data_IF_139796196811
#
_entry.id   IF_139796196811
#
_cell.length_a   1.000
_cell.length_b   1.000
_cell.length_c   1.000
_cell.angle_alpha   90.00
_cell.angle_beta   90.00
_cell.angle_gamma   90.00
#
_symmetry.space_group_name_H-M   'P 1'
#
loop_
_entity.id
_entity.type
_entity.pdbx_description
1 polymer ?
#
# COMPACT_ATOMS: atom_id res chain seq x y z
N UNK A 1 34.16 7.94 11.78
CA UNK A 1 32.70 8.25 11.42
C UNK A 1 32.02 8.03 10.79
N UNK A 2 32.05 6.50 10.53
CA UNK A 2 31.37 5.27 9.81
C UNK A 2 30.31 4.88 9.81
N UNK A 3 29.36 5.24 10.54
CA UNK A 3 28.08 4.74 10.19
C UNK A 3 27.22 5.39 9.70
N UNK A 4 27.16 5.04 8.70
CA UNK A 4 26.15 5.30 7.54
C UNK A 4 25.28 5.90 7.09
N UNK A 5 24.84 7.41 6.87
CA UNK A 5 23.19 7.55 7.30
C UNK A 5 22.59 7.92 5.75
N UNK A 6 23.37 7.88 4.70
CA UNK A 6 22.95 7.56 4.11
C UNK A 6 23.15 6.14 3.22
N UNK A 7 21.77 5.19 2.87
CA UNK A 7 22.48 4.03 3.08
C UNK A 7 21.73 4.07 1.05
N UNK A 8 22.98 3.09 0.72
CA UNK A 8 23.03 3.08 -0.44
C UNK A 8 22.34 1.82 -0.76
N UNK A 9 21.61 1.11 -1.80
CA UNK A 9 20.86 -0.33 -1.43
C UNK A 9 21.43 -0.82 -3.18
N UNK A 10 22.56 -1.69 -2.94
CA UNK A 10 22.97 -1.71 -4.12
C UNK A 10 22.27 -2.49 -4.94
N UNK A 11 21.43 -3.27 -4.54
CA UNK A 11 20.82 -4.31 -5.45
C UNK A 11 19.55 -3.74 -6.30
N UNK A 12 19.45 -2.82 -5.96
CA UNK A 12 18.25 -1.58 -7.06
C UNK A 12 19.23 -1.23 -8.13
N UNK A 13 20.86 -1.12 -8.25
CA UNK A 13 21.27 -0.79 -9.11
C UNK A 13 21.20 -1.66 -9.95
N UNK A 14 20.97 -2.65 -9.89
CA UNK A 14 20.78 -4.26 -11.06
C UNK A 14 19.20 -4.37 -11.54
N UNK A 15 18.28 -3.88 -10.70
CA UNK A 15 16.66 -4.34 -10.57
C UNK A 15 15.97 -3.60 -10.26
N UNK A 16 14.74 -2.90 -10.45
CA UNK A 16 14.11 -1.87 -9.91
C UNK A 16 13.79 -2.00 -8.50
N UNK A 17 13.54 -3.20 -7.90
CA UNK A 17 13.99 -3.91 -6.71
C UNK A 17 14.72 -4.57 -5.83
N UNK A 18 14.22 -4.54 -4.34
CA UNK A 18 15.36 -5.58 -3.82
C UNK A 18 14.39 -6.20 -2.77
N UNK A 19 14.31 -7.40 -2.23
CA UNK A 19 13.70 -8.00 -1.82
C UNK A 19 14.83 -8.58 -0.65
N UNK A 20 14.61 -8.46 1.10
CA UNK A 20 15.60 -9.26 1.94
C UNK A 20 14.42 -9.88 2.81
N UNK A 21 14.93 -10.74 3.73
CA UNK A 21 14.60 -11.69 5.10
C UNK A 21 15.97 -10.86 5.71
N UNK A 22 15.44 -10.04 7.31
CA UNK A 22 16.51 -9.77 8.04
C UNK A 22 15.98 -10.05 8.67
N UNK A 23 16.77 -11.01 9.99
CA UNK A 23 17.03 -11.39 11.18
C UNK A 23 17.69 -10.47 11.98
N UNK A 24 16.73 -9.27 12.57
CA UNK A 24 17.33 -8.32 13.76
C UNK A 24 16.69 -7.96 14.84
N UNK A 25 17.74 -7.64 15.73
CA UNK A 25 16.82 -6.76 16.98
C UNK A 25 16.41 -5.20 16.87
N UNK A 26 17.16 -4.57 15.60
CA UNK A 26 17.19 -3.69 15.13
C UNK A 26 17.92 -2.58 13.81
N UNK A 27 17.67 -1.91 13.46
CA UNK A 27 18.04 -1.53 12.11
C UNK A 27 18.45 0.41 12.28
N UNK A 28 20.08 0.19 12.30
CA UNK A 28 20.36 1.83 12.74
C UNK A 28 19.58 2.78 11.82
N UNK A 29 19.41 4.51 12.11
CA UNK A 29 19.28 5.46 11.74
C UNK A 29 20.15 5.35 10.26
N UNK A 30 18.87 5.98 9.22
CA UNK A 30 19.24 5.83 7.93
C UNK A 30 18.42 6.48 7.17
N UNK A 31 18.51 6.56 5.68
CA UNK A 31 17.11 7.15 4.88
C UNK A 31 18.05 6.62 3.60
N UNK A 32 17.02 6.30 2.86
CA UNK A 32 17.57 6.32 1.05
C UNK A 32 16.84 7.34 0.48
N UNK A 33 17.39 7.82 -0.65
CA UNK A 33 17.36 8.89 -1.81
C UNK A 33 16.64 7.87 -2.81
N UNK A 34 15.66 8.46 -3.36
CA UNK A 34 14.50 7.72 -4.50
C UNK A 34 13.83 5.52 -4.26
N UNK A 35 14.39 5.86 -2.98
CA UNK A 35 13.74 4.18 -2.95
C UNK A 35 12.72 4.61 -1.68
N UNK A 36 11.31 3.86 -1.78
CA UNK A 36 10.35 3.35 -1.14
C UNK A 36 10.89 2.51 0.08
N UNK A 37 10.69 2.19 1.13
CA UNK A 37 10.88 0.84 1.61
C UNK A 37 9.61 0.42 2.07
N UNK A 38 9.37 -1.03 2.24
CA UNK A 38 8.49 -1.89 2.97
C UNK A 38 8.73 -2.34 4.14
N UNK A 39 8.65 -2.21 5.12
CA UNK A 39 8.76 -3.17 6.39
C UNK A 39 7.52 -4.20 6.91
N UNK A 40 8.06 -5.45 7.04
CA UNK A 40 6.76 -6.88 7.33
C UNK A 40 7.18 -7.40 8.52
N UNK A 41 7.00 -7.34 9.29
CA UNK A 41 7.37 -8.03 10.66
C UNK A 41 6.83 -9.96 10.34
N UNK A 42 7.54 -10.66 10.47
CA UNK A 42 7.51 -12.06 10.00
C UNK A 42 7.08 -12.55 11.39
N UNK A 43 7.68 -12.54 12.47
CA UNK A 43 8.06 -13.40 13.24
C UNK A 43 6.76 -12.73 15.04
N UNK A 44 7.46 -11.04 14.97
CA UNK A 44 7.15 -10.12 16.58
C UNK A 44 6.74 -9.43 16.21
N UNK A 45 6.46 -8.09 16.99
CA UNK A 45 6.07 -6.53 16.17
C UNK A 45 7.65 -5.82 16.38
N UNK A 46 7.76 -4.85 15.50
CA UNK A 46 8.51 -4.22 15.45
C UNK A 46 8.51 -2.82 15.65
N UNK A 47 9.24 -2.03 16.47
CA UNK A 47 9.09 -0.67 16.12
C UNK A 47 9.79 0.31 15.34
N UNK A 48 8.74 1.34 14.68
CA UNK A 48 9.68 2.01 13.40
C UNK A 48 9.31 3.32 14.00
N UNK A 49 10.65 3.83 13.80
CA UNK A 49 10.92 5.21 13.97
C UNK A 49 11.38 6.50 12.88
N UNK A 50 10.12 7.04 12.35
CA UNK A 50 10.17 7.36 11.44
C UNK A 50 9.85 8.81 11.12
N UNK A 51 10.73 9.97 10.71
CA UNK A 51 10.66 11.52 11.23
C UNK A 51 10.31 11.85 12.58
N UNK A 52 9.12 12.37 13.00
CA UNK A 52 8.26 12.24 14.45
C UNK A 52 7.42 11.37 14.78
N UNK A 53 7.25 10.26 13.96
CA UNK A 53 6.05 8.84 14.60
C UNK A 53 6.93 7.84 14.91
N UNK A 54 6.54 7.50 16.32
CA UNK A 54 6.93 6.02 16.59
C UNK A 54 5.63 5.28 16.31
N UNK A 55 5.79 4.32 15.27
CA UNK A 55 5.27 3.24 15.06
C UNK A 55 4.78 1.72 15.44
N UNK A 56 4.57 0.98 16.13
CA UNK A 56 4.48 -0.49 16.46
C UNK A 56 3.83 -0.93 15.54
N UNK A 57 4.45 -2.03 14.43
CA UNK A 57 4.18 -2.66 13.57
C UNK A 57 4.08 -3.76 13.44
N UNK A 58 2.67 -4.48 13.82
CA UNK A 58 2.29 -5.72 14.36
C UNK A 58 2.80 -6.64 13.69
N UNK A 59 3.06 -7.83 14.26
CA UNK A 59 3.29 -8.79 13.20
C UNK A 59 2.26 -9.74 12.39
N UNK A 60 2.54 -9.45 11.25
CA UNK A 60 1.46 -9.98 9.90
C UNK A 60 0.80 -8.49 9.46
N UNK A 61 1.56 -7.31 9.77
CA UNK A 61 1.00 -6.12 9.04
C UNK A 61 2.31 -5.57 8.49
N UNK A 62 2.11 -4.30 8.09
CA UNK A 62 3.30 -3.76 7.35
C UNK A 62 3.78 -2.20 8.25
N UNK A 63 4.45 -1.57 7.13
CA UNK A 63 4.64 -0.46 7.11
C UNK A 63 5.38 0.63 6.43
N UNK A 64 4.68 1.75 5.07
CA UNK A 64 5.69 1.87 4.56
C UNK A 64 6.67 2.99 4.87
N UNK A 65 8.07 2.99 4.29
CA UNK A 65 8.75 4.46 4.37
C UNK A 65 8.93 4.94 3.39
N UNK A 66 8.45 5.94 3.29
CA UNK A 66 8.67 7.17 2.49
C UNK A 66 9.94 7.27 1.71
N UNK A 67 10.40 8.12 0.79
CA UNK A 67 11.31 8.17 -0.25
C UNK A 67 12.10 9.43 0.88
N UNK A 68 13.40 9.70 0.84
CA UNK A 68 13.76 10.81 1.92
C UNK A 68 13.42 11.26 3.41
N UNK A 69 13.16 9.68 4.12
CA UNK A 69 12.38 9.41 5.35
C UNK A 69 13.69 9.30 6.08
N UNK A 70 14.18 10.33 7.31
CA UNK A 70 15.04 9.38 8.39
C UNK A 70 14.73 8.36 9.41
N UNK A 71 15.05 7.24 9.20
CA UNK A 71 13.73 5.72 10.07
C UNK A 71 15.42 4.99 10.89
N UNK A 72 14.56 4.39 11.36
CA UNK A 72 15.23 3.32 12.05
C UNK A 72 14.31 2.48 13.11
N UNK A 73 14.73 1.11 13.39
CA UNK A 73 13.87 -0.21 13.53
C UNK A 73 14.38 -0.63 14.86
N UNK A 74 13.60 -1.33 15.85
CA UNK A 74 14.11 -1.70 16.78
C UNK A 74 13.23 -2.91 17.09
N UNK A 75 13.31 -4.02 17.75
CA UNK A 75 12.53 -4.99 18.93
C UNK A 75 13.20 -5.73 20.08
N UNK A 76 12.27 -6.04 20.53
CA UNK A 76 12.91 -6.31 22.01
C UNK A 76 13.26 -7.82 22.14
N UNK A 77 12.85 -8.23 20.94
CA UNK A 77 14.23 -9.93 20.85
C UNK A 77 14.41 -9.51 19.26
N UNK A 78 15.12 -10.80 18.81
CA UNK A 78 15.60 -10.88 17.30
C UNK A 78 14.37 -11.71 16.53
N UNK A 79 14.12 -10.59 15.46
CA UNK A 79 12.97 -11.16 14.97
C UNK A 79 12.97 -11.07 13.43
N UNK A 80 12.77 -12.10 12.80
CA UNK A 80 12.57 -11.91 10.94
C UNK A 80 11.82 -10.35 10.28
N UNK A 81 12.19 -9.82 10.06
CA UNK A 81 11.68 -8.58 8.64
C UNK A 81 11.63 -8.64 7.85
N UNK A 82 10.39 -8.94 6.36
CA UNK A 82 10.69 -8.96 5.06
C UNK A 82 11.06 -7.52 4.95
N UNK A 83 11.74 -6.84 4.10
CA UNK A 83 12.07 -5.56 3.91
C UNK A 83 11.96 -5.80 2.29
N UNK A 84 10.99 -4.31 1.66
CA UNK A 84 10.91 -4.48 0.49
C UNK A 84 11.66 -3.25 -0.48
N UNK A 85 12.92 -2.56 -1.26
CA UNK A 85 13.14 -1.48 -1.60
C UNK A 85 12.83 -1.34 -2.79
N UNK A 86 11.92 -0.43 -3.19
CA UNK A 86 11.50 -0.27 -4.84
C UNK A 86 11.80 1.03 -5.02
N UNK A 87 12.53 0.86 -6.27
CA UNK A 87 13.43 1.59 -6.85
C UNK A 87 12.36 3.13 -7.53
N UNK A 88 12.13 4.16 -7.24
CA UNK A 88 10.94 5.30 -7.73
C UNK A 88 11.63 5.82 -8.87
N UNK A 89 13.17 5.62 -9.29
CA UNK A 89 13.86 6.29 -10.82
C UNK A 89 12.74 5.47 -11.35
N UNK A 90 13.25 3.84 -11.59
CA UNK A 90 13.08 2.91 -12.55
C UNK A 90 10.91 3.22 -12.90
N UNK A 91 10.10 3.77 -11.92
CA UNK A 91 8.72 3.81 -11.94
C UNK A 91 7.96 5.14 -12.11
N UNK A 92 9.29 6.05 -12.48
CA UNK A 92 8.95 7.45 -12.92
C UNK A 92 8.01 7.64 -14.62
N UNK A 93 8.35 6.60 -15.56
CA UNK A 93 8.04 6.41 -16.89
C UNK A 93 6.63 6.03 -16.62
N UNK A 94 6.47 5.26 -15.70
CA UNK A 94 4.79 4.61 -15.34
C UNK A 94 4.08 5.87 -14.36
N UNK A 95 4.70 6.17 -13.40
CA UNK A 95 4.33 6.89 -12.93
C UNK A 95 4.50 8.48 -12.60
N UNK A 96 4.14 9.40 -13.45
CA UNK A 96 4.94 10.75 -13.40
C UNK A 96 4.87 11.44 -12.13
N UNK A 97 5.88 11.79 -11.27
CA UNK A 97 6.07 12.07 -10.33
C UNK A 97 6.00 11.31 -9.12
N UNK A 98 6.22 10.00 -9.09
CA UNK A 98 6.44 9.07 -8.16
C UNK A 98 7.07 9.70 -6.99
N UNK A 99 7.88 9.54 -7.17
CA UNK A 99 9.32 10.23 -6.07
C UNK A 99 8.78 11.42 -5.24
N UNK A 100 7.91 12.47 -5.66
CA UNK A 100 7.13 13.57 -4.76
C UNK A 100 5.52 13.03 -4.21
N UNK A 101 5.10 11.83 -4.88
CA UNK A 101 4.44 11.33 -3.57
C UNK A 101 4.55 11.04 -2.59
N UNK A 102 3.46 10.70 -1.40
CA UNK A 102 3.66 10.77 -0.17
C UNK A 102 2.67 9.68 0.13
N UNK A 103 2.92 8.21 0.24
CA UNK A 103 2.62 6.90 0.46
C UNK A 103 2.58 6.92 2.10
N UNK A 104 0.69 7.14 2.29
CA UNK A 104 -0.04 7.18 3.94
C UNK A 104 0.06 5.46 4.60
N UNK A 105 0.43 5.50 5.66
CA UNK A 105 0.11 3.98 6.30
C UNK A 105 -1.11 4.48 7.03
N UNK A 106 -1.36 5.48 7.82
CA UNK A 106 -2.46 5.46 8.87
C UNK A 106 -2.86 6.59 9.47
N UNK A 107 -3.50 6.94 10.45
CA UNK A 107 -4.13 8.51 10.76
C UNK A 107 -3.04 9.13 11.49
N UNK A 108 -2.48 9.95 10.63
CA UNK A 108 -1.81 10.79 11.87
C UNK A 108 -2.22 10.83 13.14
N UNK A 109 -1.77 10.59 14.19
CA UNK A 109 -1.78 11.03 15.83
C UNK A 109 -1.30 12.44 15.88
N UNK A 110 -2.13 13.11 16.84
CA UNK A 110 -0.79 14.40 17.39
C UNK A 110 -1.21 13.25 18.95
N UNK A 111 -0.25 14.30 19.12
CA UNK A 111 0.51 14.43 20.50
C UNK A 111 1.59 13.24 21.08
N UNK A 112 2.84 12.40 20.21
CA UNK A 112 3.71 11.73 20.44
C UNK A 112 2.95 10.04 21.04
N UNK A 113 1.75 9.22 20.45
CA UNK A 113 1.60 9.11 21.11
C UNK A 113 2.01 7.25 19.76
N UNK A 114 2.54 6.14 20.68
CA UNK A 114 2.72 5.12 19.69
C UNK A 114 1.42 4.55 18.77
N UNK A 115 1.97 4.60 17.70
CA UNK A 115 0.45 4.78 16.79
C UNK A 115 1.10 3.01 16.55
N UNK A 116 -0.33 2.34 16.92
CA UNK A 116 0.04 1.23 16.07
C UNK A 116 -0.48 0.64 14.61
N UNK A 117 0.10 0.25 13.86
CA UNK A 117 -0.12 -0.42 12.19
C UNK A 117 -1.47 -0.82 11.72
N UNK A 118 -2.52 -1.20 12.59
CA UNK A 118 -3.47 -1.53 12.32
C UNK A 118 -5.03 -0.16 12.62
N UNK A 119 -4.25 0.93 13.02
CA UNK A 119 -5.43 2.41 13.14
C UNK A 119 -5.16 2.92 11.51
N UNK A 120 -7.18 2.40 11.65
CA UNK A 120 -7.77 2.75 9.96
C UNK A 120 -9.20 3.76 10.69
N UNK A 121 -8.87 5.01 9.80
CA UNK A 121 -10.05 6.00 9.50
C UNK A 121 -11.39 5.02 9.02
N UNK A 122 -11.15 4.14 8.57
CA UNK A 122 -12.33 3.58 8.22
C UNK A 122 -12.21 2.10 7.19
N UNK A 123 -13.30 1.74 6.89
CA UNK A 123 -13.43 0.25 6.82
C UNK A 123 -13.10 0.10 5.00
N UNK A 124 -13.09 1.14 4.51
CA UNK A 124 -12.47 1.04 2.80
C UNK A 124 -10.56 0.95 2.98
N UNK A 125 -10.29 1.89 3.93
CA UNK A 125 -8.73 1.37 3.89
C UNK A 125 -8.41 0.30 4.78
N UNK A 126 -9.03 -0.21 5.53
CA UNK A 126 -9.02 -2.04 6.45
C UNK A 126 -8.43 -2.60 4.95
N UNK A 127 -9.68 -2.41 4.25
CA UNK A 127 -10.07 -3.35 3.13
C UNK A 127 -8.34 -3.19 2.25
N UNK A 128 -7.94 -1.89 1.91
CA UNK A 128 -6.91 -1.23 0.53
C UNK A 128 -5.66 -2.01 1.95
N UNK A 129 -5.43 -2.07 2.72
CA UNK A 129 -4.15 -2.55 3.37
C UNK A 129 -4.55 -3.96 3.50
N UNK A 130 -5.26 -4.89 3.53
CA UNK A 130 -5.64 -6.18 3.50
C UNK A 130 -4.97 -6.71 2.43
N UNK A 131 -5.72 -5.98 1.26
CA UNK A 131 -5.06 -6.04 -0.33
C UNK A 131 -3.72 -6.16 -0.35
N UNK A 132 -3.25 -4.79 -0.18
CA UNK A 132 -2.06 -4.73 -0.35
C UNK A 132 -0.68 -5.17 0.69
N UNK A 133 -1.31 -5.77 1.42
CA UNK A 133 -0.79 -7.08 2.29
C UNK A 133 -0.22 -8.60 1.40
N UNK A 134 -1.58 -8.51 1.26
CA UNK A 134 -1.36 -10.06 0.09
C UNK A 134 -0.74 -10.04 -0.91
N UNK A 135 -0.66 -8.86 -2.00
CA UNK A 135 0.52 -8.44 -2.67
C UNK A 135 1.62 -8.20 -2.03
N UNK A 136 2.27 -7.91 -0.69
CA UNK A 136 3.65 -8.30 -0.52
C UNK A 136 3.78 -9.85 -0.45
N UNK A 137 2.56 -10.41 0.33
CA UNK A 137 3.02 -12.09 0.36
C UNK A 137 3.60 -12.46 -0.94
N UNK A 138 2.39 -11.88 -2.10
CA UNK A 138 2.93 -12.56 -3.07
C UNK A 138 3.83 -12.38 -3.89
N UNK A 139 4.76 -11.17 -3.56
CA UNK A 139 5.93 -10.88 -4.37
C UNK A 139 7.16 -11.57 -3.28
N UNK A 140 6.84 -11.69 -1.68
CA UNK A 140 7.26 -12.37 -1.28
C UNK A 140 7.83 -13.81 -1.53
N UNK A 141 6.75 -14.82 -1.93
CA UNK A 141 6.23 -16.11 -1.84
C UNK A 141 7.57 -16.42 -3.14
N UNK A 142 7.41 -15.56 -4.57
CA UNK A 142 7.73 -15.49 -5.45
C UNK A 142 9.07 -15.17 -6.08
N UNK A 143 9.63 -14.51 -4.68
CA UNK A 143 11.18 -14.22 -4.72
C UNK A 143 12.08 -15.20 -4.11
N UNK A 144 11.36 -15.76 -2.79
CA UNK A 144 11.62 -17.09 -1.81
C UNK A 144 11.59 -18.21 -2.70
N UNK A 145 11.35 -18.51 -3.95
CA UNK A 145 10.36 -19.42 -4.70
C UNK A 145 12.33 -20.06 -4.91
N UNK A 146 12.01 -21.22 -5.41
CA UNK A 146 13.42 -22.08 -6.01
C UNK A 146 13.24 -22.06 -7.91
N UNK A 147 11.56 -22.29 -7.82
CA UNK A 147 11.30 -21.69 -9.42
C UNK A 147 11.44 -20.35 -10.39
N UNK A 148 12.51 -21.06 -11.18
CA UNK A 148 13.15 -19.98 -11.77
C UNK A 148 12.13 -18.79 -12.50
N UNK A 149 11.20 -19.25 -12.73
CA UNK A 149 9.48 -18.52 -13.30
C UNK A 149 9.02 -17.81 -12.78
N UNK A 150 8.83 -18.28 -11.32
CA UNK A 150 8.61 -17.76 -9.91
C UNK A 150 9.23 -16.29 -9.67
N UNK A 151 10.33 -16.27 -10.07
CA UNK A 151 11.76 -15.21 -9.66
C UNK A 151 11.03 -13.90 -10.49
N UNK A 152 10.79 -14.63 -11.84
CA UNK A 152 10.88 -13.72 -13.19
C UNK A 152 9.39 -13.06 -12.77
N UNK A 153 8.69 -13.78 -12.40
CA UNK A 153 7.02 -13.00 -12.20
C UNK A 153 7.10 -11.42 -10.97
N UNK A 154 8.20 -12.03 -9.91
CA UNK A 154 8.60 -10.66 -9.13
C UNK A 154 8.27 -9.75 -9.70
N UNK A 155 8.91 -9.46 -10.96
CA UNK A 155 9.01 -7.98 -11.03
C UNK A 155 7.60 -7.40 -11.57
N UNK A 156 6.64 -8.15 -12.67
CA UNK A 156 5.03 -7.95 -12.69
C UNK A 156 4.41 -7.65 -11.17
N UNK A 157 4.73 -8.40 -10.21
CA UNK A 157 3.51 -8.46 -8.86
C UNK A 157 4.47 -7.13 -8.36
N UNK A 158 5.70 -6.70 -8.17
CA UNK A 158 6.38 -5.15 -7.87
C UNK A 158 5.41 -4.30 -8.62
N UNK A 159 5.38 -4.24 -9.98
CA UNK A 159 4.68 -2.85 -10.64
C UNK A 159 3.25 -2.95 -9.67
N UNK A 160 2.59 -3.97 -9.93
CA UNK A 160 1.03 -4.08 -9.28
C UNK A 160 1.16 -3.17 -7.79
N UNK A 161 2.20 -3.72 -6.87
CA UNK A 161 2.34 -3.28 -5.79
C UNK A 161 2.57 -1.45 -5.71
N UNK A 162 3.23 -0.96 -6.86
CA UNK A 162 3.44 0.40 -7.06
C UNK A 162 2.49 1.01 -7.61
N UNK A 163 1.67 0.30 -8.63
CA UNK A 163 0.74 0.81 -9.26
C UNK A 163 -0.37 0.92 -8.03
N UNK A 164 -0.82 -0.08 -7.03
CA UNK A 164 -1.70 -0.08 -5.80
C UNK A 164 -1.46 1.24 -4.42
N UNK A 165 0.22 1.27 -4.74
CA UNK A 165 0.68 2.06 -3.79
C UNK A 165 0.48 3.59 -4.42
N UNK A 166 0.64 4.19 -5.49
CA UNK A 166 0.03 5.16 -6.34
C UNK A 166 -1.69 5.09 -6.41
N UNK A 167 -2.20 3.99 -6.47
CA UNK A 167 -3.67 4.16 -6.19
C UNK A 167 -4.36 4.24 -5.50
N UNK A 168 -3.87 3.75 -4.36
CA UNK A 168 -4.54 3.74 -2.56
C UNK A 168 -4.23 4.19 -1.61
N UNK A 169 -2.58 4.46 -1.85
CA UNK A 169 -1.89 4.95 -0.72
C UNK A 169 -1.64 6.57 -1.18
N UNK A 170 -1.99 6.84 -2.13
CA UNK A 170 -1.76 8.56 -2.66
C UNK A 170 -2.29 9.49 -1.61
N UNK A 171 -1.38 10.40 -0.38
CA UNK A 171 -1.75 11.05 0.35
C UNK A 171 -3.27 12.11 0.06
N UNK A 172 -2.90 12.44 -1.32
CA UNK A 172 -4.01 13.44 -1.94
C UNK A 172 -5.03 12.68 -1.90
N UNK A 173 -5.23 11.38 -2.25
CA UNK A 173 -6.95 10.61 -2.38
C UNK A 173 -7.36 10.38 -1.13
N UNK A 174 -6.51 10.69 -0.07
CA UNK A 174 -6.80 10.67 2.07
C UNK A 174 -7.36 12.63 1.92
N UNK A 175 -6.96 13.44 1.89
CA UNK A 175 -6.76 14.51 2.27
C UNK A 175 -7.86 15.46 1.71
N UNK A 176 -8.38 14.80 0.38
CA UNK A 176 -9.74 15.49 -0.02
C UNK A 176 -10.96 15.54 0.99
N UNK A 177 -10.56 16.60 1.55
CA UNK A 177 -12.12 16.53 2.85
C UNK A 177 -13.21 17.45 2.25
N UNK A 178 -13.23 17.48 0.44
CA UNK A 178 -14.95 17.85 -0.02
C UNK A 178 -15.27 16.83 -1.12
N UNK A 179 -14.88 15.37 -0.77
CA UNK A 179 -14.87 14.21 -1.21
C UNK A 179 -15.21 14.59 -2.95
N UNK A 180 -14.36 15.52 -3.50
CA UNK A 180 -14.05 16.50 -5.10
C UNK A 180 -13.17 15.03 -5.73
N UNK A 181 -14.35 14.42 -6.83
CA UNK A 181 -13.24 13.61 -7.70
C UNK A 181 -11.76 14.97 -8.65
N UNK A 182 -10.69 14.72 -8.17
CA UNK A 182 -10.05 15.70 -8.75
C UNK A 182 -9.66 15.19 -9.91
N UNK A 183 -9.50 15.99 -11.00
CA UNK A 183 -8.83 15.79 -12.12
C UNK A 183 -7.79 15.24 -12.49
N UNK A 184 -6.90 14.06 -13.20
CA UNK A 184 -5.71 13.67 -13.60
C UNK A 184 -4.66 14.98 -13.65
N UNK A 185 -5.14 16.21 -14.39
CA UNK A 185 -4.60 17.38 -14.71
C UNK A 185 -4.43 18.12 -13.24
N UNK A 186 -5.68 18.19 -12.16
CA UNK A 186 -5.36 19.23 -11.02
C UNK A 186 -4.47 18.48 -9.79
N UNK A 187 -4.51 16.92 -10.04
CA UNK A 187 -3.30 15.79 -9.36
C UNK A 187 -1.99 16.38 -9.75
N UNK A 188 -1.61 15.94 -11.04
CA UNK A 188 -0.26 16.21 -11.70
C UNK A 188 0.12 17.72 -11.50
N UNK A 189 -1.01 18.98 -11.58
CA UNK A 189 -0.78 20.43 -11.27
C UNK A 189 0.14 19.99 -9.59
N UNK A 190 -0.29 19.23 -8.77
CA UNK A 190 -0.48 19.42 -7.40
C UNK A 190 1.47 18.99 -7.22
N UNK A 191 1.31 17.72 -7.79
CA UNK A 191 3.12 17.16 -7.82
C UNK A 191 3.59 17.58 -8.61
N UNK A 192 3.52 18.68 -9.92
CA UNK A 192 4.66 19.20 -9.97
C UNK A 192 4.95 20.46 -9.32
N UNK A 193 3.42 20.91 -8.36
CA UNK A 193 3.87 22.08 -7.58
C UNK A 193 4.89 21.46 -6.08
N UNK A 194 4.51 20.49 -6.00
CA UNK A 194 5.27 19.60 -4.49
C UNK A 194 7.36 19.42 -5.18
N UNK A 195 6.93 19.25 -6.03
CA UNK A 195 8.15 19.18 -7.02
C UNK A 195 9.40 20.15 -7.11
N UNK A 196 8.45 21.69 -7.50
CA UNK A 196 9.11 22.78 -7.44
C UNK A 196 9.56 23.28 -6.11
N UNK A 197 8.89 22.57 -5.26
CA UNK A 197 9.44 23.06 -3.88
C UNK A 197 10.20 22.44 -3.13
N UNK A 198 10.48 20.80 -3.57
CA UNK A 198 11.51 19.66 -3.01
C UNK A 198 12.79 20.42 -4.30
N UNK A 199 12.76 21.11 -5.30
CA UNK A 199 13.85 21.32 -6.05
C UNK A 199 14.37 22.87 -5.91
N UNK A 200 13.22 24.10 -5.40
CA UNK A 200 13.50 25.39 -4.90
C UNK A 200 13.43 25.31 -3.38
N UNK A 201 13.57 24.96 -2.32
CA UNK A 201 13.04 24.78 -1.16
C UNK A 201 13.99 26.31 -0.10
N UNK A 202 14.64 26.19 -1.00
CA UNK A 202 15.85 27.24 -0.30
C UNK A 202 15.87 28.47 -0.77
N UNK A 203 15.31 28.71 -1.90
CA UNK A 203 14.92 30.12 -2.21
C UNK A 203 13.45 31.06 -1.71
N UNK A 204 13.26 31.99 -1.63
CA UNK A 204 11.99 32.66 -1.28
C UNK A 204 11.16 32.10 -2.20
N UNK A 205 10.73 30.72 -2.05
CA UNK A 205 9.13 30.76 -3.22
C UNK A 205 8.04 31.07 -2.61
N UNK A 206 7.18 31.88 -3.71
CA UNK A 206 5.92 32.27 -2.87
C UNK A 206 4.68 31.06 -4.40
N UNK A 207 3.63 31.26 -3.53
CA UNK A 207 2.45 30.36 -4.51
C UNK A 207 2.33 31.55 -5.69
N UNK A 208 2.78 32.43 -6.07
CA UNK A 208 2.77 33.32 -7.07
C UNK A 208 3.36 32.74 -7.87
N UNK A 209 5.09 32.22 -7.60
CA UNK A 209 5.69 31.65 -8.82
C UNK A 209 5.15 30.83 -8.96
N UNK A 210 4.62 29.53 -8.44
CA UNK A 210 4.10 28.10 -8.84
C UNK A 210 2.86 28.76 -9.56
N UNK A 211 2.40 29.45 -9.53
CA UNK A 211 0.78 29.89 -10.59
C UNK A 211 1.02 30.56 -11.74
N UNK A 212 2.70 30.95 -11.82
CA UNK A 212 2.96 31.88 -13.46
C UNK A 212 3.54 30.36 -13.47
N UNK A 213 4.83 29.43 -13.31
CA UNK A 213 4.92 28.08 -13.67
C UNK A 213 3.92 27.60 -14.18
N UNK A 214 2.70 27.47 -13.69
CA UNK A 214 1.54 26.67 -14.50
C UNK A 214 0.74 27.32 -14.80
N UNK A 215 0.77 28.25 -15.19
CA UNK A 215 -0.07 29.67 -16.67
C UNK A 215 -1.17 29.54 -15.72
N UNK A 216 -1.83 29.59 -14.62
CA UNK A 216 -2.69 30.58 -13.74
C UNK A 216 -2.74 31.05 -12.65
N UNK A 217 -3.88 31.52 -12.27
CA UNK A 217 -3.86 32.59 -11.00
C UNK A 217 -3.81 32.02 -10.07
N UNK A 218 -3.27 32.95 -9.51
CA UNK A 218 -2.51 32.44 -8.42
C UNK A 218 -3.86 32.33 -7.10
N UNK A 219 -5.14 32.78 -7.59
CA UNK A 219 -6.50 32.60 -6.67
C UNK A 219 -7.37 31.07 -6.92
N UNK A 220 -6.95 30.73 -8.24
CA UNK A 220 -7.09 29.15 -8.50
C UNK A 220 -6.13 28.08 -7.74
N UNK A 221 -4.71 28.28 -7.97
CA UNK A 221 -3.92 27.96 -7.46
C UNK A 221 -4.34 27.36 -5.69
N UNK A 222 -4.54 28.86 -4.64
CA UNK A 222 -4.50 28.42 -3.69
C UNK A 222 -5.77 27.75 -3.03
N UNK A 223 -6.69 27.66 -4.07
CA UNK A 223 -8.27 27.30 -4.24
C UNK A 223 -8.11 25.38 -3.91
N UNK A 224 -7.02 25.13 -5.25
CA UNK A 224 -6.39 23.87 -5.93
C UNK A 224 -5.83 23.41 -4.40
N UNK A 225 -4.68 24.38 -3.98
CA UNK A 225 -4.03 23.73 -2.82
C UNK A 225 -4.75 22.91 -1.47
N UNK A 226 -5.67 24.57 -1.11
CA UNK A 226 -6.44 24.08 0.42
C UNK A 226 -7.78 22.78 0.09
N UNK A 227 -7.73 22.54 -1.44
CA UNK A 227 -8.51 21.16 -1.39
C UNK A 227 -7.76 19.81 -1.40
N UNK A 228 -6.66 19.91 -2.38
CA UNK A 228 -5.79 18.79 -2.15
C UNK A 228 -5.10 18.70 -0.74
N UNK A 229 -4.43 20.20 0.11
CA UNK A 229 -3.42 19.84 1.29
C UNK A 229 -4.02 19.69 2.32
N UNK A 230 -3.59 19.29 2.73
CA UNK A 230 -4.25 19.12 4.66
C UNK A 230 -3.31 20.44 5.25
N UNK A 231 -2.23 20.70 4.71
CA UNK A 231 -1.20 21.99 5.11
C UNK A 231 -1.51 23.05 4.03
N UNK A 232 -1.16 24.48 4.82
CA UNK A 232 -1.05 25.64 3.56
C UNK A 232 0.64 25.27 3.09
N UNK A 233 0.38 25.95 2.29
CA UNK A 233 1.55 26.17 1.03
C UNK A 233 3.07 26.27 1.74
N UNK A 234 2.81 27.45 2.64
CA UNK A 234 4.11 28.03 3.81
C UNK A 234 4.45 26.62 4.94
N UNK A 235 3.07 26.30 5.39
CA UNK A 235 4.01 24.95 6.16
C UNK A 235 4.38 23.59 5.40
N UNK A 236 3.94 23.42 4.47
CA UNK A 236 4.54 21.89 3.28
C UNK A 236 5.96 22.73 3.21
N UNK A 237 6.53 23.67 2.26
CA UNK A 237 7.70 24.63 1.99
C UNK A 237 8.62 24.27 3.35
N UNK A 238 8.24 25.03 4.65
CA UNK A 238 8.73 24.33 5.90
C UNK A 238 9.21 23.27 6.43
N UNK A 239 7.93 21.75 5.96
CA UNK A 239 8.20 21.20 5.92
C UNK A 239 9.69 20.55 5.26
N UNK A 240 9.54 20.71 3.78
CA UNK A 240 10.78 20.48 2.86
C UNK A 240 12.20 20.79 3.67
N UNK A 241 11.95 22.23 4.02
CA UNK A 241 13.28 22.60 4.43
C UNK A 241 13.70 22.04 5.97
N UNK A 242 12.42 21.60 6.81
CA UNK A 242 12.83 20.97 7.72
C UNK A 242 13.51 19.54 7.88
N UNK A 243 12.65 18.36 6.82
CA UNK A 243 13.20 17.70 6.52
C UNK A 243 15.07 17.23 5.64
N UNK A 244 15.07 18.11 4.70
CA UNK A 244 16.30 18.93 4.68
C UNK A 244 17.72 18.86 5.52
N UNK A 245 16.80 20.04 6.33
CA UNK A 245 17.77 20.02 7.90
C UNK A 245 18.41 19.23 8.22
N UNK A 246 17.33 17.92 8.73
CA UNK A 246 17.40 16.80 9.46
C UNK A 246 18.75 16.05 8.71
N UNK A 247 18.90 15.87 7.56
CA UNK A 247 19.86 15.18 6.64
C UNK A 247 21.10 15.90 7.32
N UNK A 248 21.71 17.21 7.08
CA UNK A 248 22.51 18.30 7.65
C UNK A 248 23.01 18.33 9.02
N UNK A 249 22.03 17.92 9.38
CA UNK A 249 22.44 17.95 11.11
C UNK A 249 23.03 17.05 11.51
N UNK A 250 22.86 15.51 10.98
CA UNK A 250 23.45 14.20 10.82
C UNK A 250 25.00 14.10 9.75
N UNK A 251 24.40 14.79 8.50
CA UNK A 251 25.95 14.40 7.82
C UNK A 251 26.93 15.22 8.11
N UNK A 252 26.65 17.01 8.44
CA UNK A 252 27.33 18.28 7.86
C UNK A 252 27.91 18.48 9.17
N UNK A 253 29.40 18.90 9.37
CA UNK A 253 29.85 19.73 10.61
C UNK A 253 29.33 21.35 10.64
N UNK A 254 28.37 21.53 10.24
CA UNK A 254 27.85 22.68 10.25
C UNK A 254 26.91 23.53 11.77
N UNK A 255 27.18 24.46 12.07
CA UNK A 255 26.51 24.96 13.28
C UNK A 255 24.81 24.83 12.85
N UNK A 256 24.09 25.43 13.68
CA UNK A 256 22.92 25.32 13.45
C UNK A 256 22.27 26.51 12.90
N UNK A 257 22.85 27.80 13.11
CA UNK A 257 22.93 29.18 12.07
C UNK A 257 23.37 28.64 10.41
N UNK A 258 24.07 27.88 9.82
CA UNK A 258 24.66 27.62 8.72
C UNK A 258 23.26 26.83 8.47
N UNK A 259 23.22 25.79 8.93
CA UNK A 259 22.05 24.74 8.88
C UNK A 259 20.88 25.29 8.13
N UNK A 260 19.99 26.36 9.46
CA UNK A 260 19.03 26.90 9.03
C UNK A 260 18.90 28.01 8.02
N UNK A 261 20.14 28.87 7.75
CA UNK A 261 20.31 29.39 6.63
C UNK A 261 20.54 28.91 4.97
N UNK A 262 20.64 27.48 4.75
CA UNK A 262 20.95 26.80 3.78
C UNK A 262 19.99 25.96 3.37
N UNK A 263 19.08 25.83 4.60
CA UNK A 263 17.45 25.31 4.24
C UNK A 263 16.70 26.62 3.61
N UNK A 264 16.99 27.77 3.95
CA UNK A 264 16.41 28.89 2.98
C UNK A 264 15.38 29.57 4.60
N UNK A 265 15.59 29.61 5.77
CA UNK A 265 15.11 29.58 6.63
C UNK A 265 15.41 31.02 6.70
N UNK A 266 14.51 32.14 6.99
CA UNK A 266 14.65 33.76 7.49
C UNK A 266 15.88 33.55 8.34
N UNK A 267 15.37 33.32 9.74
CA UNK A 267 16.12 32.68 10.87
C UNK A 267 15.71 31.84 11.47
N UNK A 268 16.93 31.54 12.96
CA UNK A 268 17.02 30.38 13.61
C UNK A 268 15.68 30.45 14.04
N UNK A 269 15.24 31.04 14.72
CA UNK A 269 14.07 31.29 15.92
C UNK A 269 12.68 30.39 14.99
N UNK A 270 12.60 31.14 13.73
CA UNK A 270 11.61 30.44 12.48
C UNK A 270 12.22 28.88 12.62
N UNK A 271 13.31 28.37 12.29
CA UNK A 271 13.46 27.41 12.02
C UNK A 271 13.30 26.37 13.18
N UNK A 272 13.96 26.80 14.60
CA UNK A 272 13.55 26.12 15.37
C UNK A 272 12.15 26.05 16.33
N UNK A 273 11.38 26.60 15.57
CA UNK A 273 9.69 26.88 15.69
C UNK A 273 9.37 25.48 15.02
N UNK A 274 9.59 25.52 13.58
CA UNK A 274 9.12 24.76 12.40
C UNK A 274 9.51 23.06 13.07
N UNK A 275 10.70 23.24 13.14
CA UNK A 275 11.57 22.15 13.59
C UNK A 275 10.97 21.24 14.52
N UNK A 276 10.96 22.03 15.52
CA UNK A 276 9.99 21.35 17.13
C UNK A 276 8.32 20.82 16.12
N UNK A 277 7.96 21.67 16.10
CA UNK A 277 6.54 21.12 15.07
C UNK A 277 6.51 19.93 14.33
N UNK A 278 7.76 19.49 13.79
CA UNK A 278 7.75 18.18 12.72
C UNK A 278 8.45 17.60 13.05
N UNK A 279 9.30 17.43 13.92
CA UNK A 279 10.09 16.28 14.72
C UNK A 279 10.24 15.97 16.02
N UNK A 280 8.67 16.94 16.64
CA UNK A 280 8.77 16.81 18.26
C UNK A 280 9.62 17.10 19.51
N UNK A 281 10.81 17.68 18.94
CA UNK A 281 11.77 17.87 19.91
C UNK A 281 12.90 19.29 18.96
N UNK A 282 13.92 19.99 19.31
CA UNK A 282 14.90 20.65 18.94
C UNK A 282 15.42 20.10 18.22
N UNK A 283 16.55 20.70 17.03
CA UNK A 283 17.05 20.42 16.26
C UNK A 283 18.68 19.51 16.99
N UNK A 284 19.04 20.08 17.99
CA UNK A 284 19.72 19.66 19.25
C UNK A 284 19.50 18.41 19.74
N UNK A 285 18.33 17.81 20.25
CA UNK A 285 18.08 16.87 21.07
C UNK A 285 17.58 16.01 19.60
N UNK A 286 16.70 16.34 18.84
CA UNK A 286 16.70 15.28 17.62
C UNK A 286 18.33 14.55 17.01
N UNK A 287 19.70 15.83 17.30
CA UNK A 287 20.78 14.87 16.63
C UNK A 287 21.19 14.73 17.62
N UNK A 288 21.39 14.76 19.02
CA UNK A 288 21.60 14.07 19.90
C UNK A 288 20.73 12.13 19.99
N UNK A 289 19.29 12.56 20.27
CA UNK A 289 19.07 10.84 19.97
C UNK A 289 18.99 10.51 18.84
N UNK A 290 19.81 10.92 17.96
CA UNK A 290 20.17 9.98 16.98
C UNK A 290 21.45 9.31 16.80
N UNK A 291 22.11 10.31 17.66
CA UNK A 291 23.84 9.61 17.82
C UNK A 291 23.70 8.93 19.15
N UNK A 292 22.78 8.95 20.26
CA UNK A 292 22.47 8.10 20.88
C UNK A 292 21.88 6.63 20.47
N UNK A 293 20.82 6.73 19.47
CA UNK A 293 20.50 5.65 18.98
C UNK A 293 21.33 4.90 18.06
N UNK A 294 22.82 5.33 17.67
CA UNK A 294 23.96 4.94 16.86
C UNK A 294 24.43 4.25 17.70
N UNK A 295 24.65 4.29 19.17
CA UNK A 295 25.18 3.62 20.26
C UNK A 295 24.65 2.67 20.86
N UNK A 296 23.29 2.01 20.48
CA UNK A 296 22.49 1.06 21.17
C UNK A 296 23.32 -0.37 20.43
N UNK A 297 23.50 -1.39 20.95
CA UNK A 297 24.07 -2.40 20.45
C UNK A 297 22.78 -3.16 19.44
N UNK A 298 22.95 -2.95 18.05
CA UNK A 298 21.73 -3.21 16.88
C UNK A 298 22.79 -4.35 16.69
N UNK A 299 21.76 -5.34 16.49
CA UNK A 299 22.43 -6.42 15.26
C UNK A 299 21.29 -6.90 14.06
N UNK A 300 21.65 -7.38 13.07
CA UNK A 300 20.76 -7.26 12.10
C UNK A 300 21.55 -8.36 10.73
N UNK A 301 21.03 -9.29 10.11
CA UNK A 301 21.93 -10.42 8.90
C UNK A 301 20.59 -10.25 8.28
N UNK A 302 21.25 -10.30 6.58
CA UNK A 302 20.25 -10.66 5.76
C UNK A 302 20.49 -12.40 5.56
N UNK A 303 19.06 -12.53 5.54
CA UNK A 303 19.08 -14.27 5.22
C UNK A 303 19.05 -14.53 3.67
N UNK A 304 19.35 -15.93 3.43
CA UNK A 304 19.44 -16.38 2.14
C UNK A 304 18.11 -17.05 2.05
N UNK A 305 16.98 -16.35 0.66
CA UNK A 305 15.98 -16.20 0.35
C UNK A 305 15.47 -17.72 -0.35
N UNK A 306 16.68 -18.39 -0.27
CA UNK A 306 16.34 -19.68 -0.95
C UNK A 306 15.87 -20.76 -0.35
N UNK A 307 16.60 -20.37 1.10
CA UNK A 307 15.86 -21.24 1.93
C UNK A 307 15.17 -21.09 2.63
N UNK A 308 14.34 -19.94 2.59
CA UNK A 308 13.09 -19.25 3.59
C UNK A 308 11.82 -20.17 2.80
N UNK A 309 11.78 -20.58 1.72
CA UNK A 309 10.62 -20.74 1.01
C UNK A 309 9.49 -21.45 2.19
N UNK A 310 9.54 -22.56 2.90
CA UNK A 310 9.27 -23.34 3.96
C UNK A 310 8.65 -22.76 4.65
N UNK A 311 9.79 -21.73 5.55
CA UNK A 311 9.26 -20.34 6.64
C UNK A 311 8.51 -19.47 6.32
N UNK A 312 8.25 -18.52 4.94
CA UNK A 312 7.17 -18.44 4.60
C UNK A 312 6.19 -19.07 4.22
N UNK A 313 5.95 -20.37 3.93
CA UNK A 313 4.85 -21.03 3.14
C UNK A 313 4.06 -21.01 5.10
N UNK A 314 5.02 -21.36 6.16
CA UNK A 314 4.90 -21.83 7.46
C UNK A 314 3.97 -20.65 8.09
N UNK A 315 4.23 -19.38 7.50
CA UNK A 315 4.21 -18.67 8.02
C UNK A 315 2.82 -17.92 7.17
N UNK A 316 2.51 -17.96 6.62
CA UNK A 316 0.91 -17.81 5.30
C UNK A 316 0.26 -18.73 6.17
N UNK A 317 0.88 -19.77 6.15
CA UNK A 317 -0.19 -21.12 6.84
C UNK A 317 -0.79 -20.44 8.09
N UNK A 318 -0.24 -20.03 9.30
CA UNK A 318 0.04 -20.00 10.69
C UNK A 318 -0.63 -18.58 11.04
N UNK A 319 -0.14 -17.57 10.14
CA UNK A 319 -0.10 -16.30 10.72
C UNK A 319 -1.29 -15.30 9.75
N UNK A 320 -1.40 -15.25 8.73
CA UNK A 320 -2.06 -14.18 7.83
C UNK A 320 -3.20 -15.74 7.51
N UNK A 321 -3.27 -16.36 7.33
CA UNK A 321 -4.49 -17.58 6.68
C UNK A 321 -5.69 -17.40 7.91
N UNK A 322 -5.21 -17.96 9.37
CA UNK A 322 -5.80 -17.64 10.20
C UNK A 322 -6.65 -16.39 10.94
N UNK A 323 -5.59 -15.43 10.72
CA UNK A 323 -6.38 -13.99 10.86
C UNK A 323 -8.01 -13.77 10.04
N UNK A 324 -7.62 -14.51 8.88
CA UNK A 324 -8.97 -14.43 8.22
C UNK A 324 -9.73 -15.55 8.11
N UNK A 325 -9.44 -16.97 8.62
CA UNK A 325 -10.22 -18.17 9.11
C UNK A 325 -10.98 -17.25 10.55
N UNK A 326 -11.56 -16.17 10.57
CA UNK A 326 -12.35 -15.63 11.81
C UNK A 326 -13.18 -16.88 12.13
N UNK A 327 -12.93 -17.02 13.62
CA UNK A 327 -13.81 -17.71 14.25
C UNK A 327 -13.82 -19.90 13.70
N UNK A 328 -12.94 -19.97 12.77
CA UNK A 328 -12.85 -21.04 12.06
C UNK A 328 -13.77 -21.84 11.00
N UNK A 329 -14.23 -20.32 10.44
CA UNK A 329 -15.19 -20.31 9.41
C UNK A 329 -14.58 -20.83 8.25
N UNK A 330 -13.44 -20.69 7.77
CA UNK A 330 -12.84 -21.41 6.83
C UNK A 330 -12.11 -22.11 7.16
N UNK A 331 -11.95 -23.29 5.82
CA UNK A 331 -10.15 -24.09 6.09
C UNK A 331 -9.40 -23.61 5.22
N UNK A 332 -8.31 -23.50 5.56
CA UNK A 332 -6.79 -22.33 5.11
C UNK A 332 -6.37 -23.20 4.27
N UNK A 333 -6.17 -24.75 4.22
CA UNK A 333 -5.46 -25.62 3.43
C UNK A 333 -5.80 -25.38 1.90
N UNK A 334 -6.69 -25.46 1.52
CA UNK A 334 -7.35 -25.58 0.52
C UNK A 334 -7.20 -24.01 -0.65
N UNK A 335 -7.33 -22.85 0.31
CA UNK A 335 -7.12 -21.38 -0.09
C UNK A 335 -5.83 -21.10 -0.58
N UNK A 336 -4.44 -21.88 0.31
CA UNK A 336 -3.16 -22.08 -0.32
C UNK A 336 -3.05 -22.58 -1.85
N UNK A 337 -3.36 -23.99 -1.44
CA UNK A 337 -3.12 -24.94 -2.42
C UNK A 337 -3.69 -24.43 -4.25
N UNK A 338 -4.82 -23.90 -4.09
CA UNK A 338 -5.73 -22.45 -5.27
C UNK A 338 -4.31 -21.73 -5.59
N UNK A 339 -3.90 -20.90 -5.22
CA UNK A 339 -3.55 -19.60 -4.95
C UNK A 339 -1.82 -20.67 -5.70
N UNK A 340 -1.36 -21.38 -5.15
CA UNK A 340 -0.25 -21.75 -5.70
C UNK A 340 -0.29 -22.37 -6.95
N UNK A 341 -1.48 -23.16 -6.93
CA UNK A 341 -1.70 -23.67 -8.79
C UNK A 341 -2.60 -22.78 -9.68
N UNK A 342 -3.05 -21.64 -9.56
CA UNK A 342 -3.11 -20.49 -10.21
C UNK A 342 -1.76 -19.73 -10.47
N UNK A 343 -1.00 -19.47 -9.51
CA UNK A 343 0.48 -19.02 -10.06
C UNK A 343 1.36 -20.23 -11.13
N UNK A 344 0.95 -21.13 -10.47
CA UNK A 344 1.92 -22.40 -11.89
C UNK A 344 1.16 -22.03 -13.09
N UNK A 345 -0.18 -22.14 -12.98
CA UNK A 345 -1.16 -21.81 -14.08
C UNK A 345 -0.94 -20.65 -15.12
N UNK A 346 -0.37 -19.34 -14.23
CA UNK A 346 0.16 -17.88 -15.24
C UNK A 346 1.42 -18.39 -15.68
N UNK A 347 2.26 -19.33 -14.94
CA UNK A 347 3.51 -19.57 -15.54
C UNK A 347 3.54 -20.15 -16.47
N UNK A 348 2.72 -21.19 -16.72
CA UNK A 348 2.83 -22.21 -18.27
C UNK A 348 2.61 -21.13 -19.18
N UNK A 349 1.64 -20.18 -18.84
CA UNK A 349 0.42 -19.29 -19.78
C UNK A 349 2.01 -18.59 -20.49
N UNK A 350 2.70 -18.13 -19.64
CA UNK A 350 3.98 -16.91 -19.79
C UNK A 350 4.87 -17.53 -20.99
N UNK A 351 5.20 -18.95 -20.73
CA UNK A 351 6.12 -19.98 -21.69
C UNK A 351 5.35 -20.14 -22.96
N UNK A 352 3.91 -20.60 -22.92
CA UNK A 352 3.33 -20.77 -23.98
C UNK A 352 2.17 -20.99 -23.73
N UNK A 353 1.96 -19.50 -24.18
CA UNK A 353 0.52 -18.53 -24.78
C UNK A 353 -0.39 -19.52 -25.31
N UNK A 354 -1.27 -19.68 -24.45
CA UNK A 354 -2.62 -20.29 -25.12
C UNK A 354 -3.81 -19.38 -25.52
N UNK A 355 -4.54 -19.37 -26.81
CA UNK A 355 -5.20 -18.24 -27.21
C UNK A 355 -6.53 -19.09 -26.93
N UNK A 356 -7.26 -18.89 -25.81
CA UNK A 356 -8.60 -18.11 -25.49
C UNK A 356 -9.32 -17.42 -24.80
N UNK A 357 -10.42 -16.63 -24.51
CA UNK A 357 -10.12 -15.49 -22.99
C UNK A 357 -10.19 -16.02 -22.44
N UNK A 358 -9.30 -15.20 -20.77
CA UNK A 358 -9.00 -16.13 -20.07
C UNK A 358 -9.70 -15.40 -18.96
N UNK A 359 -10.02 -16.57 -17.75
CA UNK A 359 -11.32 -15.99 -16.88
C UNK A 359 -10.48 -16.92 -16.07
N UNK A 360 -10.76 -16.39 -14.73
CA UNK A 360 -10.95 -16.52 -13.41
C UNK A 360 -12.51 -16.63 -13.48
N UNK A 361 -13.02 -17.35 -12.88
CA UNK A 361 -14.68 -17.30 -12.64
C UNK A 361 -14.47 -17.92 -10.85
N UNK A 362 -15.36 -17.51 -10.25
CA UNK A 362 -15.26 -17.75 -8.81
C UNK A 362 -16.79 -17.83 -8.20
N UNK A 363 -17.67 -18.97 -7.69
CA UNK A 363 -18.52 -19.23 -7.47
C UNK A 363 -19.08 -18.31 -6.10
N UNK A 364 -19.62 -17.40 -5.91
CA UNK A 364 -19.07 -16.62 -4.46
C UNK A 364 -20.63 -16.96 -3.96
N UNK A 365 -21.06 -18.30 -4.10
CA UNK A 365 -21.86 -19.09 -2.94
C UNK A 365 -21.68 -20.68 -2.98
N UNK A 366 -20.39 -20.64 -3.50
CA UNK A 366 -19.75 -22.09 -2.82
C UNK A 366 -19.50 -21.84 -1.51
N UNK A 367 -19.55 -23.25 -0.97
CA UNK A 367 -19.30 -23.77 0.49
C UNK A 367 -17.76 -23.26 1.00
N UNK A 368 -16.75 -22.80 0.18
CA UNK A 368 -15.40 -22.57 -0.25
C UNK A 368 -15.34 -20.85 0.14
N UNK A 369 -16.10 -20.29 -0.24
CA UNK A 369 -16.19 -18.50 -0.86
C UNK A 369 -17.69 -18.15 0.49
N UNK A 370 -18.53 -18.26 0.83
CA UNK A 370 -19.56 -18.32 1.72
C UNK A 370 -20.42 -19.05 2.78
N UNK A 371 -20.38 -18.70 3.82
CA UNK A 371 -21.12 -19.65 4.63
C UNK A 371 -22.28 -18.19 5.36
N UNK A 372 -22.79 -18.88 5.88
CA UNK A 372 -24.05 -18.20 6.42
C UNK A 372 -24.40 -18.34 7.85
N UNK A 373 -24.14 -17.65 9.23
CA UNK A 373 -23.96 -17.40 10.35
C UNK A 373 -24.33 -16.61 11.13
N UNK A 374 -25.82 -17.29 11.86
CA UNK A 374 -26.75 -16.65 12.67
C UNK A 374 -27.18 -15.65 11.79
N UNK A 375 -27.77 -15.86 10.54
CA UNK A 375 -28.34 -15.07 9.27
C UNK A 375 -28.04 -14.03 8.59
N UNK A 376 -26.50 -14.17 9.38
CA UNK A 376 -25.74 -12.82 8.89
C UNK A 376 -24.63 -13.72 7.45
N UNK A 377 -24.43 -13.06 6.03
CA UNK A 377 -23.64 -13.52 5.12
C UNK A 377 -22.13 -13.22 5.86
N UNK A 378 -21.25 -14.26 5.24
CA UNK A 378 -20.03 -14.30 5.23
C UNK A 378 -18.95 -14.63 4.50
N UNK A 379 -18.47 -13.58 3.63
CA UNK A 379 -17.50 -14.19 2.75
C UNK A 379 -16.23 -14.84 2.70
N UNK A 380 -15.68 -15.37 2.24
CA UNK A 380 -14.02 -16.01 2.02
C UNK A 380 -13.16 -14.56 1.42
N UNK A 381 -13.30 -13.51 1.75
CA UNK A 381 -12.65 -12.03 1.53
C UNK A 381 -11.10 -12.43 0.79
N UNK A 382 -10.21 -13.06 1.92
CA UNK A 382 -9.23 -13.57 1.09
C UNK A 382 -9.12 -14.45 -0.09
N UNK A 383 -9.31 -15.25 -0.38
CA UNK A 383 -9.97 -16.35 -1.23
C UNK A 383 -10.42 -15.22 -2.39
N UNK A 384 -11.41 -13.96 -2.37
CA UNK A 384 -11.97 -13.39 -3.38
C UNK A 384 -10.54 -12.39 -3.83
N UNK A 385 -9.87 -11.57 -2.54
CA UNK A 385 -9.04 -10.72 -2.80
C UNK A 385 -7.59 -11.40 -3.96
N UNK A 386 -7.66 -12.90 -3.45
CA UNK A 386 -6.66 -13.57 -4.03
C UNK A 386 -6.80 -13.37 -5.33
N UNK A 387 -7.81 -13.90 -6.13
CA UNK A 387 -8.43 -14.12 -6.87
C UNK A 387 -8.42 -12.92 -7.55
N UNK A 388 -8.70 -11.88 -7.34
CA UNK A 388 -9.41 -10.47 -8.13
C UNK A 388 -8.21 -10.02 -8.49
N UNK A 389 -6.77 -10.04 -6.80
CA UNK A 389 -5.37 -9.61 -7.33
C UNK A 389 -4.56 -10.31 -8.48
N UNK A 390 -4.88 -11.40 -8.62
CA UNK A 390 -4.22 -12.44 -9.74
C UNK A 390 -4.98 -12.39 -11.21
N UNK A 391 -6.35 -11.75 -10.76
CA UNK A 391 -6.85 -11.25 -12.42
C UNK A 391 -6.38 -10.12 -12.91
N UNK A 392 -6.34 -9.23 -12.23
CA UNK A 392 -5.78 -7.87 -12.49
C UNK A 392 -4.17 -7.90 -12.66
N UNK A 393 -3.27 -8.75 -11.60
CA UNK A 393 -2.06 -9.15 -12.25
C UNK A 393 -2.16 -9.54 -13.12
N UNK A 394 -2.51 -10.94 -13.53
CA UNK A 394 -1.99 -11.38 -15.27
C UNK A 394 -3.17 -11.31 -16.30
N UNK A 395 -4.02 -9.98 -15.94
CA UNK A 395 -4.89 -9.50 -17.27
C UNK A 395 -5.98 -10.81 -17.84
N UNK A 396 -6.41 -11.59 -16.93
CA UNK A 396 -7.84 -12.57 -16.58
C UNK A 396 -8.66 -11.56 -16.45
N UNK A 397 -9.60 -11.99 -17.46
CA UNK A 397 -11.06 -11.83 -17.00
C UNK A 397 -11.60 -12.14 -15.54
N UNK A 398 -12.51 -11.21 -14.87
CA UNK A 398 -13.08 -11.71 -13.80
C UNK A 398 -14.35 -12.05 -13.64
N UNK A 399 -14.69 -13.09 -13.32
CA UNK A 399 -15.87 -13.75 -13.69
C UNK A 399 -16.69 -14.06 -12.08
N UNK A 400 -17.91 -13.50 -11.73
CA UNK A 400 -18.54 -13.98 -10.84
C UNK A 400 -19.70 -14.78 -11.02
N UNK A 401 -19.62 -16.02 -10.63
CA UNK A 401 -20.84 -16.77 -10.72
C UNK A 401 -21.41 -16.86 -9.63
N UNK A 402 -23.06 -16.69 -9.72
CA UNK A 402 -23.83 -17.00 -8.98
C UNK A 402 -25.08 -17.77 -8.95
N UNK A 403 -25.22 -18.70 -8.58
CA UNK A 403 -26.41 -20.33 -8.52
C UNK A 403 -27.49 -19.19 -7.80
N UNK A 404 -28.57 -19.88 -8.25
CA UNK A 404 -29.52 -19.08 -7.69
C UNK A 404 -30.30 -20.31 -7.10
N UNK A 405 -30.09 -21.37 -7.07
CA UNK A 405 -30.41 -22.32 -6.07
C UNK A 405 -29.82 -22.33 -4.82
N UNK A 406 -28.20 -22.24 -4.65
CA UNK A 406 -27.89 -21.98 -3.46
C UNK A 406 -28.19 -20.88 -2.56
N UNK A 407 -29.48 -20.63 -2.90
CA UNK A 407 -29.37 -19.36 -1.95
C UNK A 407 -31.22 -19.17 -1.66
N UNK A 408 -31.40 -18.48 -1.01
CA UNK A 408 -33.18 -18.64 -0.59
C UNK A 408 -33.55 -17.04 -1.20
N UNK A 409 -34.44 -17.18 -1.47
CA UNK A 409 -35.53 -16.06 -2.07
C UNK A 409 -36.28 -15.11 -0.72
N UNK A 410 -35.36 -15.32 0.25
CA UNK A 410 -35.96 -14.21 2.22
C UNK A 410 -34.04 -13.83 2.22
N UNK A 411 -33.31 -14.24 1.25
CA UNK A 411 -32.12 -13.68 1.56
C UNK A 411 -31.11 -13.17 0.80
N UNK A 412 -31.50 -13.37 -0.97
CA UNK A 412 -30.73 -12.90 -2.03
C UNK A 412 -30.49 -11.86 -2.02
N UNK A 413 -31.15 -10.61 -1.61
CA UNK A 413 -30.94 -9.70 -1.84
C UNK A 413 -29.93 -8.95 -0.37
N UNK A 414 -29.95 -9.95 0.93
CA UNK A 414 -29.07 -8.89 1.69
C UNK A 414 -27.76 -9.57 1.56
N UNK A 415 -27.76 -10.81 1.03
CA UNK A 415 -26.33 -11.52 0.75
C UNK A 415 -25.89 -10.96 -0.53
N UNK A 416 -25.80 -10.82 -1.33
CA UNK A 416 -25.71 -10.18 -3.08
C UNK A 416 -25.55 -8.67 -2.95
N UNK A 417 -26.30 -8.15 -1.97
CA UNK A 417 -26.16 -6.54 -1.49
C UNK A 417 -24.81 -6.59 -0.82
N UNK A 418 -24.87 -7.37 0.15
CA UNK A 418 -23.97 -6.92 0.70
C UNK A 418 -22.27 -7.51 0.19
N UNK A 419 -22.81 -8.74 -0.35
CA UNK A 419 -20.91 -8.66 -1.40
C UNK A 419 -20.72 -7.62 -2.19
N UNK A 420 -21.88 -6.90 -3.18
CA UNK A 420 -21.50 -6.13 -3.87
C UNK A 420 -21.08 -4.88 -3.15
N UNK A 421 -22.05 -4.31 -2.50
CA UNK A 421 -21.51 -3.27 -0.92
C UNK A 421 -19.90 -3.53 -0.54
N UNK A 422 -19.49 -4.80 -0.18
CA UNK A 422 -18.30 -5.23 -0.08
C UNK A 422 -17.45 -4.64 -1.52
N UNK A 423 -17.62 -5.35 -2.01
CA UNK A 423 -16.43 -4.71 -3.50
C UNK A 423 -16.72 -3.84 -3.76
N UNK A 424 -18.05 -3.18 -4.18
CA UNK A 424 -17.53 -1.36 -4.15
C UNK A 424 -16.22 -0.59 -3.05
N UNK A 425 -16.50 -1.27 -2.28
CA UNK A 425 -15.44 -0.56 -0.96
C UNK A 425 -14.43 -1.34 -1.40
N UNK A 426 -14.05 -2.27 -1.87
CA UNK A 426 -12.72 -3.25 -2.06
C UNK A 426 -11.85 -3.02 -3.06
N UNK A 427 -13.05 -2.85 -4.30
CA UNK A 427 -12.09 -2.84 -5.82
C UNK A 427 -12.34 -1.46 -5.86
N UNK A 428 -12.51 -0.68 -5.92
CA UNK A 428 -13.38 0.31 -6.49
C UNK A 428 -14.07 0.30 -7.80
N UNK A 429 -15.83 1.13 -8.18
CA UNK A 429 -16.38 0.74 -8.95
C UNK A 429 -15.70 0.59 -10.43
N UNK A 430 -14.68 1.09 -10.80
CA UNK A 430 -13.68 1.63 -12.35
C UNK A 430 -12.93 -0.55 -12.56
N UNK A 431 -12.84 -1.20 -11.24
CA UNK A 431 -12.43 -2.59 -11.14
C UNK A 431 -13.62 -3.70 -11.54
N UNK A 432 -14.50 -3.21 -10.51
CA UNK A 432 -16.00 -3.69 -10.92
C UNK A 432 -16.69 -4.18 -11.81
N UNK A 433 -16.82 -2.96 -12.77
CA UNK A 433 -17.02 -2.47 -13.78
C UNK A 433 -16.91 -3.34 -15.10
N UNK A 434 -15.23 -4.09 -14.79
CA UNK A 434 -14.81 -5.04 -15.72
C UNK A 434 -15.31 -6.17 -15.71
N UNK A 435 -15.72 -6.60 -14.38
CA UNK A 435 -16.35 -8.07 -14.14
C UNK A 435 -17.22 -8.71 -14.90
N UNK A 436 -17.25 -10.02 -15.30
CA UNK A 436 -19.14 -10.53 -15.89
C UNK A 436 -19.49 -11.16 -14.94
N UNK A 437 -21.12 -10.88 -14.08
CA UNK A 437 -21.55 -11.36 -13.58
C UNK A 437 -22.31 -12.71 -14.17
N UNK A 438 -22.59 -14.21 -14.04
CA UNK A 438 -23.14 -15.11 -14.07
C UNK A 438 -23.69 -15.58 -13.50
N UNK A 439 -25.02 -15.18 -13.53
CA UNK A 439 -26.32 -15.77 -13.09
C UNK A 439 -27.24 -17.21 -13.37
N UNK A 440 -27.12 -18.13 -13.22
CA UNK A 440 -27.59 -19.14 -13.20
C UNK A 440 -28.67 -19.70 -12.05
N UNK A 441 -29.72 -20.82 -13.13
CA UNK A 441 -30.92 -20.61 -12.97
C UNK A 441 -31.62 -21.98 -13.35
N UNK A 442 -32.02 -22.49 -12.85
CA UNK A 442 -32.77 -24.22 -13.66
C UNK A 442 -34.10 -23.90 -13.53
N UNK A 443 -35.07 -23.24 -13.11
CA UNK A 443 -36.61 -23.24 -12.86
C UNK A 443 -37.44 -21.31 -13.01
N UNK A 444 -38.57 -21.65 -12.86
CA UNK A 444 -39.23 -20.58 -12.96
C UNK A 444 -38.67 -19.46 -11.94
N UNK A 445 -38.52 -20.10 -10.71
CA UNK A 445 -38.66 -19.82 -9.17
C UNK A 445 -37.23 -18.84 -9.28
N UNK A 446 -36.66 -19.39 -9.69
CA UNK A 446 -34.99 -19.09 -10.07
C UNK A 446 -34.52 -18.05 -10.69
N UNK A 447 -35.36 -18.36 -11.90
CA UNK A 447 -35.37 -17.40 -12.88
C UNK A 447 -35.71 -15.72 -12.27
N UNK A 448 -37.21 -15.40 -11.62
CA UNK A 448 -37.20 -14.56 -10.74
C UNK A 448 -36.34 -13.99 -10.00
N UNK A 449 -35.52 -14.85 -9.47
CA UNK A 449 -34.85 -14.43 -8.34
C UNK A 449 -33.59 -14.06 -9.30
N UNK A 450 -32.78 -14.70 -10.69
CA UNK A 450 -32.13 -14.09 -11.47
C UNK A 450 -31.96 -12.93 -12.07
N UNK A 451 -33.09 -12.49 -12.24
CA UNK A 451 -34.07 -11.20 -12.75
C UNK A 451 -33.46 -9.98 -11.26
N UNK A 452 -34.06 -10.43 -10.54
CA UNK A 452 -33.81 -9.76 -8.97
C UNK A 452 -32.54 -9.33 -8.70
N UNK A 453 -31.88 -10.35 -9.39
CA UNK A 453 -30.09 -10.19 -8.67
C UNK A 453 -29.69 -9.49 -9.82
N UNK A 454 -29.64 -9.34 -10.89
CA UNK A 454 -29.49 -8.27 -12.17
C UNK A 454 -30.09 -6.84 -11.69
N UNK A 455 -31.00 -7.04 -11.77
CA UNK A 455 -31.77 -5.57 -11.49
C UNK A 455 -30.52 -4.93 -9.99
N UNK A 456 -30.56 -5.26 -9.02
CA UNK A 456 -29.68 -5.54 -7.72
C UNK A 456 -27.91 -5.11 -8.12
N UNK A 457 -27.46 -5.75 -9.25
CA UNK A 457 -26.34 -5.48 -9.70
C UNK A 457 -26.37 -3.95 -10.55
N UNK A 458 -27.15 -3.72 -11.13
CA UNK A 458 -27.37 -2.58 -12.29
C UNK A 458 -27.28 -1.07 -11.31
N UNK A 459 -28.23 -1.73 -10.34
CA UNK A 459 -28.21 -0.47 -9.02
C UNK A 459 -26.88 0.29 -8.55
N UNK A 460 -26.19 -0.89 -8.70
CA UNK A 460 -24.97 -0.83 -8.10
C UNK A 460 -23.69 -0.28 -8.72
N UNK A 461 -23.16 -0.60 -9.67
CA UNK A 461 -22.54 -1.14 -10.38
C UNK A 461 -22.83 -0.27 -12.15
N UNK A 462 -22.47 0.79 -12.43
CA UNK A 462 -22.99 1.33 -13.67
C UNK A 462 -22.02 0.62 -15.08
N UNK A 463 -23.27 -0.07 -15.81
CA UNK A 463 -22.76 -0.49 -17.07
C UNK A 463 -22.40 -1.81 -16.60
N UNK A 464 -22.77 -2.59 -15.94
CA UNK A 464 -22.76 -4.08 -15.13
C UNK A 464 -22.64 -4.90 -16.20
N UNK A 465 -21.88 -5.72 -16.31
CA UNK A 465 -21.78 -7.15 -17.55
C UNK A 465 -22.41 -8.00 -17.02
N UNK A 466 -23.56 -8.76 -17.52
CA UNK A 466 -24.43 -9.77 -17.05
C UNK A 466 -24.97 -10.27 -17.56
N UNK A 467 -24.51 -11.86 -17.70
CA UNK A 467 -25.03 -13.09 -18.58
C UNK A 467 -25.78 -14.30 -17.51
N UNK A 468 -27.00 -14.31 -18.32
CA UNK A 468 -27.50 -15.32 -17.74
C UNK A 468 -28.12 -16.84 -18.09
N UNK A 469 -27.99 -18.16 -17.30
CA UNK A 469 -27.74 -19.20 -18.43
C UNK A 469 -28.76 -20.08 -17.28
N UNK A 470 -29.14 -20.78 -18.01
CA UNK A 470 -30.28 -21.83 -17.72
C UNK A 470 -29.34 -23.18 -17.76
N UNK A 471 -29.82 -23.80 -16.47
CA UNK A 471 -29.24 -24.91 -16.22
C UNK A 471 -30.24 -26.43 -16.47
N UNK A 472 -30.01 -27.61 -17.20
CA UNK A 472 -30.97 -28.44 -17.64
C UNK A 472 -30.60 -29.52 -16.28
#
# INVERSE_FOLDING_TARGET
MDNIIKEEIIDVKEKPYAIKIQAMNGYPIHWHENITEVLMPLEDSIEVYANFEHILVKKGDFWIVNNKTIHSVKSSSKVMVAVFHIDLNYYEKYFEYIKYMFFRNNMYSEDNVIIESDNYDDDKRSSYKVRFRNLLISVLTDATSNDKIAKELTKDSIYQLVAFMVKEFDWLKFANKSNKNFSPLQLNRYHRSIKYIDENYKDKITLDDIANNEYITKNYLSHLWRNLSYFSFQERLNYERVMKSGFLLLTANMSISSISESCGFSDVKYYYLHFKRWYGCSPLEFKKRCLDFMHINLSYEDLELDNMAKIIEDYIKNIILPEYARENIWNTTELFDNYVRMKYLYKIDKITPQRPPRNVSIDILNTNNFKMIKNIPYFNWQNIDLLVNFSETSNFDFNIKIECEKINNKNFKKVVGKFLNSCIYRYSEITIAKWVFFIFYSDEMSFKRANAIGDLIESKIENAKIKYFFEV
#
